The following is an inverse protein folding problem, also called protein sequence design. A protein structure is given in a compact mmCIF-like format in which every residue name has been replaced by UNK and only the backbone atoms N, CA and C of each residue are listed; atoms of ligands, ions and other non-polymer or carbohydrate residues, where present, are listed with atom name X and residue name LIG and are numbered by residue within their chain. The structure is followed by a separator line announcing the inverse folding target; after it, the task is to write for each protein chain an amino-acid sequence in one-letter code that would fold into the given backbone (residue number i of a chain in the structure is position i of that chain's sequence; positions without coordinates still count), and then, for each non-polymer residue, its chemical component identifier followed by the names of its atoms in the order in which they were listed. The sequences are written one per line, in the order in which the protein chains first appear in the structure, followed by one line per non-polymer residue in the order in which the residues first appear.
data_IF_934282842267
#
_entry.id   IF_934282842267
#
_cell.length_a   1.000
_cell.length_b   1.000
_cell.length_c   1.000
_cell.angle_alpha   90.00
_cell.angle_beta   90.00
_cell.angle_gamma   90.00
#
_symmetry.space_group_name_H-M   'P 1'
#
loop_
_entity.id
_entity.type
_entity.pdbx_description
1 polymer ?
#
# COMPACT_ATOMS: atom_id res chain seq x y z
N UNK A 1 7.71 9.10 -14.77
CA UNK A 1 6.52 9.23 -14.17
C UNK A 1 5.35 7.98 -14.00
N UNK A 2 5.39 7.00 -15.02
CA UNK A 2 4.67 5.29 -14.64
C UNK A 2 5.43 5.06 -13.60
N UNK A 3 6.40 4.75 -13.25
CA UNK A 3 7.10 4.15 -12.19
C UNK A 3 6.90 3.92 -10.59
N UNK A 4 6.44 5.20 -10.89
CA UNK A 4 6.11 5.63 -9.27
C UNK A 4 4.31 5.34 -9.20
N UNK A 5 3.85 5.21 -9.86
CA UNK A 5 2.50 4.40 -10.06
C UNK A 5 2.06 2.90 -9.50
N UNK A 6 3.52 2.19 -10.50
CA UNK A 6 3.96 0.94 -10.28
C UNK A 6 4.54 0.46 -9.02
N UNK A 7 5.30 1.23 -8.31
CA UNK A 7 5.74 1.88 -7.08
C UNK A 7 4.76 1.78 -6.16
N UNK A 8 3.85 2.20 -6.02
CA UNK A 8 2.81 2.86 -5.08
C UNK A 8 1.86 1.47 -4.87
N UNK A 9 1.42 1.22 -6.10
CA UNK A 9 0.26 -0.57 -6.50
C UNK A 9 1.23 -1.90 -5.58
N UNK A 10 2.84 -1.71 -6.07
CA UNK A 10 3.07 -2.78 -5.24
C UNK A 10 3.62 -2.70 -3.83
N UNK A 11 3.47 -1.40 -3.14
CA UNK A 11 3.48 -1.13 -1.65
C UNK A 11 1.91 -1.79 -1.38
N UNK A 12 0.94 -1.35 -1.77
CA UNK A 12 -0.49 -1.88 -1.86
C UNK A 12 -0.72 -3.37 -1.22
N UNK A 13 -0.04 -4.07 -2.60
CA UNK A 13 0.28 -5.65 -3.10
C UNK A 13 1.10 -6.43 -1.69
N UNK A 14 2.36 -5.37 -1.38
CA UNK A 14 3.11 -6.04 -0.69
C UNK A 14 2.46 -6.16 0.70
N UNK A 15 1.85 -4.82 1.19
CA UNK A 15 0.39 -4.77 2.71
C UNK A 15 -0.73 -5.61 2.23
N UNK A 16 -0.77 -6.44 1.87
CA UNK A 16 -1.64 -7.20 1.54
C UNK A 16 -1.17 -8.82 1.93
N UNK A 17 -0.15 -8.44 0.66
CA UNK A 17 0.52 -10.24 1.30
C UNK A 17 1.01 -10.27 3.01
N UNK A 18 1.66 -8.87 3.60
CA UNK A 18 1.91 -8.73 4.88
C UNK A 18 0.39 -9.48 5.90
N UNK A 19 -0.30 -8.77 5.75
CA UNK A 19 -1.97 -9.71 6.37
C UNK A 19 -1.74 -10.69 6.11
N UNK A 20 -1.31 -11.39 5.04
CA UNK A 20 -2.13 -13.09 4.96
C UNK A 20 -0.45 -13.69 4.86
N UNK A 21 0.76 -12.87 5.93
CA UNK A 21 1.62 -13.59 6.32
C UNK A 21 1.27 -14.69 7.43
N UNK A 22 1.36 -16.32 7.13
CA UNK A 22 1.13 -16.87 8.29
C UNK A 22 1.67 -16.89 9.06
N UNK A 23 1.65 -16.22 10.42
CA UNK A 23 2.18 -16.02 11.40
C UNK A 23 2.51 -17.14 12.87
N UNK A 24 3.35 -18.19 12.71
CA UNK A 24 4.16 -19.44 13.50
C UNK A 24 4.71 -19.28 14.08
N UNK A 25 5.12 -19.67 15.23
CA UNK A 25 6.10 -19.62 16.12
C UNK A 25 6.47 -18.51 17.08
N UNK A 26 8.00 -18.11 16.99
CA UNK A 26 8.35 -16.76 17.65
C UNK A 26 7.95 -15.29 17.60
N UNK A 27 7.19 -15.59 15.75
CA UNK A 27 6.53 -14.23 15.47
C UNK A 27 4.98 -14.34 15.97
N UNK A 28 4.71 -15.20 16.45
CA UNK A 28 2.98 -15.15 16.93
C UNK A 28 2.66 -14.10 17.50
N UNK A 29 3.34 -13.95 18.55
CA UNK A 29 3.30 -12.00 19.21
C UNK A 29 3.47 -11.05 18.43
N UNK A 30 3.74 -10.83 16.84
CA UNK A 30 4.33 -9.89 16.68
C UNK A 30 2.27 -9.53 15.24
N UNK A 31 2.26 -10.76 15.53
CA UNK A 31 0.77 -10.66 14.68
C UNK A 31 -0.31 -9.96 14.51
N UNK A 32 -0.29 -9.51 15.95
CA UNK A 32 -1.39 -8.09 15.71
C UNK A 32 -0.26 -6.61 15.18
N UNK A 33 0.87 -6.85 15.56
CA UNK A 33 1.91 -5.48 15.05
C UNK A 33 1.83 -5.22 13.57
N UNK A 34 1.92 -6.89 12.69
CA UNK A 34 2.13 -6.90 11.17
C UNK A 34 0.68 -6.51 10.84
N UNK A 35 -0.41 -6.78 11.48
CA UNK A 35 -1.73 -6.65 11.01
C UNK A 35 -1.94 -5.01 10.77
N UNK A 36 -1.39 -4.64 12.21
CA UNK A 36 -1.95 -2.86 11.90
C UNK A 36 -0.87 -2.35 10.74
N UNK A 37 0.38 -2.73 10.99
CA UNK A 37 1.23 -1.84 9.74
C UNK A 37 1.25 -2.59 8.38
N UNK A 38 0.54 -3.64 7.89
CA UNK A 38 -0.50 -3.86 7.20
C UNK A 38 -1.40 -3.26 6.55
N UNK A 39 -2.36 -2.78 7.20
CA UNK A 39 -3.58 -2.05 7.07
C UNK A 39 -3.11 -0.56 6.82
N UNK A 40 -1.97 -0.20 7.86
CA UNK A 40 -1.87 1.39 8.05
C UNK A 40 -1.26 1.16 6.37
N UNK A 41 -0.09 0.88 5.84
CA UNK A 41 0.18 0.69 4.74
C UNK A 41 -0.32 0.76 3.51
N UNK A 42 -1.69 0.01 3.23
CA UNK A 42 -2.47 0.34 2.54
C UNK A 42 -2.96 1.22 2.53
N UNK A 43 -3.75 1.59 3.60
CA UNK A 43 -4.21 2.93 3.90
C UNK A 43 -3.04 4.56 3.16
N UNK A 44 -2.29 3.94 3.72
CA UNK A 44 -1.40 5.40 3.47
C UNK A 44 -1.07 5.46 1.61
N UNK A 45 -1.13 4.38 1.31
CA UNK A 45 -0.61 4.17 -0.62
C UNK A 45 -0.95 4.65 -0.89
N UNK A 46 -3.12 3.89 -0.78
CA UNK A 46 -3.79 3.78 -1.61
C UNK A 46 -4.25 5.66 -1.59
N UNK A 47 -4.29 6.09 -0.34
CA UNK A 47 -4.71 7.69 -0.09
C UNK A 47 -3.79 8.69 -1.38
N UNK A 48 -2.33 8.40 -1.25
CA UNK A 48 -1.41 8.72 -2.02
C UNK A 48 -1.72 8.32 -3.71
N UNK A 49 -1.77 7.59 -3.75
CA UNK A 49 -2.28 6.76 -5.24
C UNK A 49 -4.03 7.96 -5.49
N UNK A 50 -4.84 7.42 -4.69
CA UNK A 50 -6.19 8.62 -5.17
C UNK A 50 -5.97 9.64 -5.05
N UNK A 51 -4.93 10.65 -4.31
CA UNK A 51 -4.21 11.84 -4.56
C UNK A 51 -4.01 12.57 -6.04
N UNK A 52 -2.70 11.05 -6.21
CA UNK A 52 -2.10 11.62 -7.67
C UNK A 52 -3.06 11.09 -8.93
N UNK A 53 -4.38 10.39 -8.63
CA UNK A 53 -5.07 10.33 -9.96
C UNK A 53 -6.17 11.15 -9.72
N UNK A 54 -6.60 11.80 -8.55
CA UNK A 54 -7.38 12.99 -8.94
C UNK A 54 -6.75 14.01 -9.48
N UNK A 55 -5.44 14.15 -9.23
CA UNK A 55 -4.69 15.19 -9.56
C UNK A 55 -4.36 15.17 -10.85
N UNK A 56 -4.07 13.75 -11.45
CA UNK A 56 -4.41 13.74 -13.05
C UNK A 56 -5.01 14.27 -13.52
N UNK A 57 -6.18 13.36 -13.17
CA UNK A 57 -7.68 13.54 -13.78
C UNK A 57 -8.21 14.81 -14.13
N UNK A 58 -7.64 15.84 -12.86
CA UNK A 58 -8.42 17.36 -13.07
C UNK A 58 -7.37 17.93 -13.44
N UNK A 59 -5.97 17.89 -13.47
CA UNK A 59 -4.70 18.92 -14.08
C UNK A 59 -4.70 18.67 -15.85
N UNK A 60 -5.84 17.66 -16.19
CA UNK A 60 -5.77 17.86 -17.97
C UNK A 60 -4.13 17.75 -18.50
N UNK A 61 -3.27 17.36 -17.96
CA UNK A 61 -2.16 17.17 -18.70
C UNK A 61 -2.05 15.96 -19.09
N UNK A 62 -2.10 15.42 -19.92
CA UNK A 62 -2.57 14.11 -20.94
C UNK A 62 -1.19 14.36 -22.03
N UNK A 63 0.09 14.37 -21.29
CA UNK A 63 1.25 14.61 -21.89
C UNK A 63 2.50 13.93 -21.07
#
# INVERSE_FOLDING_TARGET
MYYTALLFFACILAGFALLKVPVYGVIAGLAGFLEIVGVLVILVFAFALLYIGFKTLFSRTWR
#
